data_IF_942742190135
#
_entry.id   IF_942742190135
#
_cell.length_a   1.000
_cell.length_b   1.000
_cell.length_c   1.000
_cell.angle_alpha   90.00
_cell.angle_beta   90.00
_cell.angle_gamma   90.00
#
_symmetry.space_group_name_H-M   'P 1'
#
loop_
_entity.id
_entity.type
_entity.pdbx_description
1 polymer ?
#
# COMPACT_ATOMS: atom_id res chain seq x y z
N UNK A 1 18.13 1.83 37.65
CA UNK A 1 17.83 2.27 35.75
C UNK A 1 17.75 1.25 35.25
N UNK A 2 16.89 0.48 34.81
CA UNK A 2 16.83 0.02 34.07
C UNK A 2 17.99 0.01 32.46
N UNK A 3 18.22 1.06 31.84
CA UNK A 3 18.98 1.23 30.85
C UNK A 3 20.32 1.70 31.09
N UNK A 4 21.13 1.75 32.21
CA UNK A 4 22.22 2.39 32.55
C UNK A 4 23.10 1.04 31.99
N UNK A 5 24.15 1.70 31.15
CA UNK A 5 25.42 1.05 30.67
C UNK A 5 26.02 0.20 32.10
N UNK A 6 26.55 -1.25 32.14
CA UNK A 6 27.11 -1.81 32.88
C UNK A 6 28.64 -0.49 33.33
N UNK A 7 29.05 -0.82 34.65
CA UNK A 7 30.55 -0.30 34.88
C UNK A 7 31.36 -1.56 34.76
N UNK A 8 32.76 -1.13 34.61
CA UNK A 8 33.78 -2.09 34.43
C UNK A 8 33.72 -3.10 35.22
N UNK A 9 33.88 -2.23 36.64
CA UNK A 9 33.29 -3.55 37.89
C UNK A 9 32.20 -4.29 37.75
N UNK A 10 30.81 -3.59 37.74
CA UNK A 10 29.63 -4.63 37.53
C UNK A 10 30.01 -5.88 36.39
N UNK A 11 30.91 -5.72 35.50
CA UNK A 11 31.18 -6.40 34.31
C UNK A 11 32.54 -7.50 34.88
N UNK A 12 33.03 -6.99 35.48
CA UNK A 12 34.18 -7.77 36.31
C UNK A 12 33.60 -9.07 37.46
N UNK A 13 32.50 -8.45 38.00
CA UNK A 13 31.61 -9.38 38.86
C UNK A 13 30.85 -10.37 37.86
N UNK A 14 30.44 -9.60 37.38
CA UNK A 14 29.47 -10.81 36.06
C UNK A 14 30.06 -12.37 35.63
N UNK A 15 31.75 -11.41 34.99
CA UNK A 15 32.33 -12.49 34.33
C UNK A 15 33.05 -13.41 35.46
N UNK A 16 33.52 -13.41 36.39
CA UNK A 16 33.94 -14.08 37.64
C UNK A 16 32.90 -15.00 37.92
N UNK A 17 31.47 -14.41 38.13
CA UNK A 17 29.96 -15.23 38.47
C UNK A 17 30.19 -16.59 37.23
N UNK A 18 30.65 -16.08 36.25
CA UNK A 18 30.88 -17.10 35.29
C UNK A 18 31.69 -17.86 35.02
N UNK A 19 32.67 -17.73 36.01
CA UNK A 19 34.02 -18.30 36.10
C UNK A 19 34.95 -17.72 34.90
N UNK A 20 34.72 -16.68 34.10
CA UNK A 20 35.79 -16.20 33.40
C UNK A 20 36.70 -14.64 33.63
N UNK A 21 37.77 -14.92 33.01
CA UNK A 21 38.65 -13.43 33.45
C UNK A 21 38.33 -12.24 32.58
N UNK A 22 37.50 -12.40 31.17
CA UNK A 22 37.91 -11.65 29.67
C UNK A 22 35.99 -12.00 29.45
N UNK A 23 35.73 -11.14 28.46
CA UNK A 23 34.78 -11.22 27.74
C UNK A 23 34.75 -11.73 26.36
N UNK A 24 36.15 -11.89 25.95
CA UNK A 24 36.64 -12.81 25.13
C UNK A 24 36.69 -14.13 25.19
N UNK A 25 36.87 -14.36 26.44
CA UNK A 25 37.22 -15.96 27.17
C UNK A 25 35.10 -16.52 26.57
N UNK A 26 34.26 -15.80 26.66
CA UNK A 26 33.06 -16.08 26.16
C UNK A 26 32.82 -17.17 24.56
N UNK A 27 34.00 -16.23 23.77
CA UNK A 27 34.02 -16.73 22.54
C UNK A 27 35.45 -17.99 22.40
N UNK A 28 35.71 -18.56 23.53
CA UNK A 28 36.82 -19.30 23.02
C UNK A 28 36.95 -20.64 22.16
N UNK A 29 35.07 -20.98 22.96
CA UNK A 29 34.93 -22.48 21.76
C UNK A 29 34.91 -21.92 19.95
N UNK A 30 34.82 -21.18 20.19
CA UNK A 30 35.16 -20.17 18.05
C UNK A 30 36.40 -20.51 17.54
N UNK A 31 36.67 -20.74 16.45
CA UNK A 31 37.91 -21.38 15.89
C UNK A 31 38.67 -19.83 15.48
N UNK A 32 39.70 -20.21 15.75
CA UNK A 32 40.48 -18.58 15.72
C UNK A 32 40.17 -17.71 14.30
N UNK A 33 39.88 -18.16 13.29
CA UNK A 33 40.23 -18.65 11.93
C UNK A 33 38.53 -17.95 11.72
N UNK A 34 37.75 -17.48 12.28
CA UNK A 34 36.54 -16.90 12.33
C UNK A 34 36.28 -15.88 13.38
N UNK A 35 36.92 -15.08 14.21
CA UNK A 35 37.03 -14.38 14.92
C UNK A 35 38.28 -13.48 14.33
N UNK A 36 36.85 -11.74 13.98
CA UNK A 36 37.64 -10.78 14.00
C UNK A 36 38.65 -10.28 15.28
N UNK A 37 39.98 -9.84 14.88
CA UNK A 37 41.16 -10.08 15.52
C UNK A 37 40.74 -8.01 15.32
N UNK A 38 40.31 -7.35 14.52
CA UNK A 38 40.25 -6.04 14.30
C UNK A 38 39.37 -5.06 14.93
N UNK A 39 39.37 -4.08 15.51
CA UNK A 39 37.90 -3.36 15.55
C UNK A 39 37.15 -3.25 14.41
N UNK A 40 35.98 -3.50 14.17
CA UNK A 40 35.38 -2.79 12.68
C UNK A 40 35.73 -1.21 12.32
N UNK A 41 35.53 -1.13 11.05
CA UNK A 41 36.24 -0.10 10.54
C UNK A 41 34.94 0.92 10.67
N UNK A 42 34.58 1.47 11.45
CA UNK A 42 33.38 2.44 12.20
C UNK A 42 33.73 3.88 12.46
N UNK A 43 33.51 4.59 12.22
CA UNK A 43 33.22 6.07 12.60
C UNK A 43 32.98 6.33 13.69
N UNK A 44 33.94 7.20 14.92
CA UNK A 44 33.39 7.19 16.22
C UNK A 44 31.89 7.74 16.51
N UNK A 45 31.68 6.86 17.42
CA UNK A 45 30.26 7.49 17.64
C UNK A 45 29.94 8.93 17.97
N UNK A 46 29.10 10.20 17.42
CA UNK A 46 28.38 11.32 17.07
C UNK A 46 27.74 11.24 18.76
N UNK A 47 27.97 12.36 19.14
CA UNK A 47 26.58 12.82 20.00
C UNK A 47 25.34 13.32 19.46
N UNK A 48 24.06 13.14 20.42
CA UNK A 48 22.43 13.52 19.62
C UNK A 48 22.83 14.61 18.67
N UNK A 49 23.33 15.89 19.56
CA UNK A 49 23.70 17.06 18.63
C UNK A 49 24.09 16.92 17.12
N UNK A 50 25.23 16.20 16.83
CA UNK A 50 25.85 16.05 15.53
C UNK A 50 24.84 15.14 14.60
N UNK A 51 24.34 14.02 15.30
CA UNK A 51 23.71 13.34 15.02
C UNK A 51 21.97 13.96 14.14
N UNK A 52 21.72 14.80 15.05
CA UNK A 52 20.63 15.97 14.48
C UNK A 52 20.61 16.63 13.69
N UNK A 53 21.90 17.49 13.66
CA UNK A 53 22.44 18.53 12.68
C UNK A 53 22.61 18.05 11.30
N UNK A 54 23.76 16.64 11.08
CA UNK A 54 23.82 15.75 10.08
C UNK A 54 23.01 15.43 9.34
N UNK A 55 21.25 15.13 9.99
CA UNK A 55 20.36 14.39 9.52
C UNK A 55 19.65 16.04 8.63
N UNK A 56 19.39 16.95 9.63
CA UNK A 56 18.79 18.33 8.93
C UNK A 56 19.58 18.73 7.80
N UNK A 57 20.64 18.54 7.49
CA UNK A 57 21.80 18.85 6.50
C UNK A 57 21.71 18.32 5.51
N UNK A 58 21.11 17.02 5.26
CA UNK A 58 20.88 16.13 4.53
C UNK A 58 19.47 16.44 4.21
N UNK A 59 18.56 16.18 4.99
CA UNK A 59 17.34 16.67 4.60
C UNK A 59 17.02 17.55 3.60
N UNK A 60 17.90 18.82 4.41
CA UNK A 60 17.61 20.03 3.49
C UNK A 60 17.94 20.01 1.74
N UNK A 61 18.78 18.91 1.24
CA UNK A 61 19.23 18.96 0.34
C UNK A 61 17.81 18.06 -0.44
N UNK A 62 16.89 18.09 -0.26
CA UNK A 62 15.79 17.34 -0.59
C UNK A 62 15.02 18.68 -1.43
N UNK A 63 14.89 18.25 -2.63
CA UNK A 63 13.92 19.24 -3.14
C UNK A 63 12.64 19.36 -2.60
N UNK A 64 12.15 20.30 -1.92
CA UNK A 64 10.66 20.24 -1.09
C UNK A 64 10.15 21.67 -1.49
N UNK A 65 8.69 21.95 -1.25
CA UNK A 65 7.97 22.71 -1.64
C UNK A 65 7.89 22.71 -3.19
N UNK A 66 7.85 22.30 -3.52
CA UNK A 66 7.35 21.72 -5.24
C UNK A 66 6.02 21.28 -5.53
N UNK A 67 5.19 21.83 -5.85
CA UNK A 67 3.84 21.10 -6.17
C UNK A 67 4.16 19.85 -7.16
N UNK A 68 3.71 18.91 -7.00
CA UNK A 68 4.06 17.71 -7.28
C UNK A 68 2.62 17.04 -8.35
N UNK A 69 2.73 16.71 -9.10
CA UNK A 69 1.74 16.19 -10.35
C UNK A 69 2.25 14.59 -11.05
N UNK A 70 3.02 14.35 -9.83
CA UNK A 70 3.17 12.49 -10.18
C UNK A 70 2.35 11.64 -9.20
N UNK A 71 2.10 10.89 -9.57
CA UNK A 71 1.00 9.83 -9.31
C UNK A 71 1.49 8.29 -8.67
N UNK A 72 0.90 7.03 -9.39
CA UNK A 72 1.49 6.18 -10.09
C UNK A 72 1.25 5.48 -8.45
N UNK A 73 0.42 5.37 -8.11
CA UNK A 73 0.20 4.72 -6.36
C UNK A 73 1.01 5.35 -5.08
N UNK A 74 1.53 6.53 -5.33
CA UNK A 74 1.59 7.29 -3.86
C UNK A 74 1.38 8.55 -4.09
N UNK A 75 0.18 9.06 -3.33
CA UNK A 75 -0.38 10.39 -3.65
C UNK A 75 -0.18 11.40 -2.95
N UNK A 76 0.25 12.64 -2.94
CA UNK A 76 0.38 13.85 -2.10
C UNK A 76 -1.36 14.12 -1.98
N UNK A 77 -1.45 14.34 -0.11
CA UNK A 77 -3.14 14.84 0.24
C UNK A 77 -3.02 15.44 1.37
N UNK A 78 -3.51 16.22 1.79
CA UNK A 78 -3.48 16.79 2.97
C UNK A 78 -3.48 15.82 4.31
N UNK A 79 -2.91 15.97 5.28
CA UNK A 79 -2.44 15.45 6.60
C UNK A 79 -3.55 16.11 7.42
N UNK A 80 -4.41 15.87 8.26
CA UNK A 80 -4.94 16.40 9.23
C UNK A 80 -3.93 16.46 10.66
N UNK A 81 -3.62 17.35 11.10
CA UNK A 81 -2.75 17.64 12.42
C UNK A 81 -3.21 16.52 13.67
N UNK A 82 -4.21 16.06 13.49
CA UNK A 82 -4.88 15.10 14.16
C UNK A 82 -4.33 13.53 14.15
N UNK A 83 -3.64 13.48 12.90
CA UNK A 83 -3.09 12.17 12.90
C UNK A 83 -1.78 11.73 13.57
N UNK A 84 -0.96 13.22 13.67
CA UNK A 84 -0.01 12.97 14.51
C UNK A 84 0.14 13.18 15.37
N UNK A 85 -0.63 13.89 16.21
CA UNK A 85 -1.22 14.11 17.88
C UNK A 85 -1.73 12.67 18.31
N UNK A 86 -2.57 11.77 17.42
CA UNK A 86 -3.09 10.51 17.90
C UNK A 86 -1.94 9.42 17.75
N UNK A 87 -1.14 9.64 16.42
CA UNK A 87 -0.28 8.41 16.51
C UNK A 87 0.85 8.64 17.00
N UNK A 88 1.21 9.53 17.91
CA UNK A 88 2.53 9.70 18.66
C UNK A 88 2.23 9.46 20.30
N UNK A 89 1.08 9.65 20.47
CA UNK A 89 0.32 8.81 21.84
C UNK A 89 1.28 7.70 22.02
N UNK A 90 2.19 6.91 23.24
CA UNK A 90 2.78 6.12 23.86
C UNK A 90 2.02 5.37 24.05
N UNK A 91 0.41 4.77 24.08
CA UNK A 91 0.01 3.91 24.18
C UNK A 91 -0.47 3.41 22.36
N UNK A 92 -0.13 4.07 21.56
CA UNK A 92 -0.52 3.11 20.40
C UNK A 92 1.11 3.23 19.78
N UNK A 93 2.15 4.31 20.05
CA UNK A 93 3.84 4.42 19.39
C UNK A 93 3.96 3.30 19.52
N UNK A 94 4.44 2.49 21.15
CA UNK A 94 4.76 2.21 21.42
C UNK A 94 4.40 0.28 21.54
N UNK A 95 2.95 0.56 20.93
CA UNK A 95 2.53 -1.22 20.47
C UNK A 95 2.71 -1.96 19.95
N UNK A 96 2.52 -3.03 20.11
CA UNK A 96 3.22 -4.10 18.77
C UNK A 96 1.88 -4.53 18.61
N UNK A 97 2.20 -6.50 18.19
CA UNK A 97 0.70 -7.13 18.49
C UNK A 97 0.08 -6.97 19.25
N UNK A 98 -1.37 -6.83 19.82
CA UNK A 98 -2.10 -7.36 21.02
C UNK A 98 -2.33 -8.52 21.24
N UNK A 99 -1.86 -9.25 21.31
CA UNK A 99 -2.08 -10.62 21.51
C UNK A 99 -2.86 -10.51 23.12
N UNK A 100 -2.04 -10.29 23.97
CA UNK A 100 -2.95 -10.30 25.40
C UNK A 100 -4.03 -9.35 25.52
N UNK A 101 -5.41 -9.70 25.35
CA UNK A 101 -7.02 -8.85 25.26
C UNK A 101 -6.99 -8.45 25.73
N UNK A 102 -6.71 -8.86 27.30
CA UNK A 102 -6.95 -8.09 28.81
C UNK A 102 -6.28 -6.58 28.64
N UNK A 103 -5.07 -6.74 28.36
CA UNK A 103 -4.52 -5.03 28.25
C UNK A 103 -4.57 -4.46 27.14
N UNK A 104 -4.91 -4.78 26.08
CA UNK A 104 -4.53 -4.60 24.99
C UNK A 104 -6.10 -3.96 24.36
N UNK A 105 -7.23 -3.79 24.87
CA UNK A 105 -8.51 -3.29 24.42
C UNK A 105 -8.90 -2.10 23.42
N UNK A 106 -7.84 -1.10 24.25
CA UNK A 106 -7.73 -0.04 23.22
C UNK A 106 -7.48 -0.57 21.59
N UNK A 107 -6.64 -0.85 21.24
CA UNK A 107 -5.54 -1.49 20.56
C UNK A 107 -6.65 -2.05 19.25
N UNK A 108 -6.83 -3.42 20.01
CA UNK A 108 -7.95 -3.97 19.23
C UNK A 108 -9.26 -3.18 19.16
N UNK A 109 -10.05 -2.54 19.75
CA UNK A 109 -11.05 -1.47 19.33
C UNK A 109 -10.63 -0.61 18.17
N UNK A 110 -9.27 -0.22 18.12
CA UNK A 110 -8.84 0.81 17.12
C UNK A 110 -8.83 0.15 15.79
N UNK A 111 -8.49 -1.65 15.66
CA UNK A 111 -8.18 -1.97 14.60
C UNK A 111 -10.04 -2.75 14.14
N UNK A 112 -10.14 -3.13 14.99
CA UNK A 112 -11.50 -3.54 14.68
C UNK A 112 -12.70 -2.47 14.24
N UNK A 113 -12.56 -1.14 14.71
CA UNK A 113 -13.03 -0.12 13.91
C UNK A 113 -12.42 0.53 12.12
N UNK A 114 -10.83 0.28 12.81
CA UNK A 114 -10.39 0.17 11.22
C UNK A 114 -10.99 -1.03 10.23
N UNK A 115 -11.24 -2.12 10.74
CA UNK A 115 -11.45 -3.32 9.43
C UNK A 115 -12.99 -3.00 9.26
N UNK A 116 -14.14 -1.99 10.11
CA UNK A 116 -15.73 -1.97 9.92
C UNK A 116 -15.48 -0.49 8.95
N UNK A 117 -14.13 -0.11 9.09
CA UNK A 117 -14.85 1.26 8.45
C UNK A 117 -14.38 0.73 6.52
N UNK A 118 -12.90 -0.17 6.24
CA UNK A 118 -12.92 -0.97 5.02
C UNK A 118 -13.77 -1.53 4.87
N UNK A 119 -14.89 -1.86 5.73
CA UNK A 119 -16.23 -3.09 4.83
C UNK A 119 -16.84 -1.94 4.46
N UNK A 120 -16.82 -1.00 5.37
CA UNK A 120 -17.87 0.00 4.66
C UNK A 120 -17.67 0.52 3.69
N UNK A 121 -16.41 0.85 3.15
CA UNK A 121 -16.10 1.75 1.65
C UNK A 121 -15.73 0.52 0.78
N UNK A 122 -15.71 -0.68 1.34
CA UNK A 122 -14.93 -1.61 0.24
C UNK A 122 -16.59 -2.24 -0.61
N UNK A 123 -17.87 -2.58 0.41
CA UNK A 123 -18.92 -3.25 0.35
C UNK A 123 -18.38 -4.65 0.90
N UNK A 124 -17.33 -5.14 1.12
CA UNK A 124 -17.26 -6.20 1.71
C UNK A 124 -17.18 -6.56 3.21
N UNK A 125 -17.44 -7.74 3.69
CA UNK A 125 -18.41 -8.50 4.52
C UNK A 125 -17.08 -8.30 5.93
N UNK A 126 -15.96 -8.44 5.63
CA UNK A 126 -14.60 -8.49 6.27
C UNK A 126 -13.86 -7.80 6.33
N UNK A 127 -12.86 -7.40 6.53
CA UNK A 127 -11.63 -6.79 6.12
C UNK A 127 -11.07 -7.64 7.30
N UNK A 128 -9.12 -7.68 7.02
CA UNK A 128 -8.02 -7.77 8.31
C UNK A 128 -8.05 -6.99 8.61
N UNK A 129 -7.10 -6.67 9.92
CA UNK A 129 -6.22 -5.80 10.45
C UNK A 129 -5.21 -4.77 9.64
N UNK A 130 -5.14 -5.20 8.18
CA UNK A 130 -4.16 -4.42 7.04
C UNK A 130 -2.94 -5.63 6.46
N UNK A 131 -2.57 -5.11 5.58
CA UNK A 131 -1.50 -6.07 4.73
C UNK A 131 -0.20 -4.88 4.78
N UNK A 132 0.75 -5.56 4.44
CA UNK A 132 1.93 -4.90 4.59
C UNK A 132 2.13 -3.53 3.61
N UNK A 133 1.47 -3.58 2.32
CA UNK A 133 0.89 -2.98 1.19
C UNK A 133 0.04 -2.75 0.30
N UNK A 134 -0.39 -2.22 -0.59
CA UNK A 134 -0.72 -2.77 -1.67
C UNK A 134 -0.75 -4.02 -2.33
N UNK A 135 0.83 -4.17 -3.04
CA UNK A 135 1.63 -4.77 -4.08
C UNK A 135 1.37 -6.35 -3.18
N UNK A 136 1.41 -6.54 -1.96
CA UNK A 136 1.42 -7.54 -1.28
C UNK A 136 0.35 -8.23 -1.22
N UNK A 137 -0.76 -7.41 -0.94
CA UNK A 137 -2.37 -7.49 -0.79
C UNK A 137 -2.81 -8.38 -2.27
N UNK A 138 -2.17 -7.82 -3.04
CA UNK A 138 -2.92 -8.55 -4.55
C UNK A 138 -2.36 -9.99 -4.61
N UNK A 139 -1.14 -10.36 -4.63
CA UNK A 139 -0.98 -11.85 -4.77
C UNK A 139 -1.53 -12.45 -3.71
N UNK A 140 -1.25 -12.25 -2.47
CA UNK A 140 -2.27 -12.65 -1.55
C UNK A 140 -4.13 -13.18 -1.59
N UNK A 141 -4.14 -12.06 -2.26
CA UNK A 141 -5.65 -12.02 -2.47
C UNK A 141 -5.61 -13.43 -4.08
N UNK A 142 -5.14 -13.18 -5.03
CA UNK A 142 -4.81 -14.12 -5.92
C UNK A 142 -4.78 -15.97 -5.24
N UNK A 143 -3.70 -16.24 -4.37
CA UNK A 143 -3.12 -17.23 -3.48
C UNK A 143 -4.50 -17.62 -2.76
N UNK A 144 -5.75 -16.41 -1.83
CA UNK A 144 -6.82 -16.73 -1.49
C UNK A 144 -7.72 -17.44 -2.86
N UNK A 145 -7.92 -16.31 -3.11
CA UNK A 145 -9.05 -16.96 -4.92
C UNK A 145 -8.58 -18.78 -4.91
N UNK A 146 -7.24 -19.09 -5.33
CA UNK A 146 -6.96 -20.35 -5.95
C UNK A 146 -6.80 -21.76 -4.62
N UNK A 147 -6.77 -21.12 -3.48
CA UNK A 147 -7.46 -21.82 -2.46
C UNK A 147 -9.41 -22.18 -2.20
N UNK A 148 -9.88 -20.99 -2.33
CA UNK A 148 -10.94 -21.11 -2.71
C UNK A 148 -11.86 -22.25 -3.74
N UNK A 149 -10.85 -21.64 -4.64
CA UNK A 149 -11.79 -22.47 -6.20
C UNK A 149 -10.83 -23.81 -6.50
N UNK A 150 -9.45 -23.92 -5.88
CA UNK A 150 -8.74 -25.35 -5.95
C UNK A 150 -8.21 -25.18 -7.38
N UNK A 151 -8.11 -23.97 -7.85
CA UNK A 151 -7.80 -23.54 -9.27
C UNK A 151 -6.16 -22.86 -8.88
N UNK A 152 -5.16 -22.98 -10.47
CA UNK A 152 -4.27 -22.24 -10.34
C UNK A 152 -4.03 -20.98 -11.16
N UNK A 153 -5.02 -21.11 -11.90
CA UNK A 153 -5.46 -19.76 -13.19
C UNK A 153 -5.10 -18.58 -12.27
N UNK A 154 -4.93 -17.70 -12.99
CA UNK A 154 -5.09 -15.77 -12.76
C UNK A 154 -4.82 -15.13 -13.88
N UNK A 155 -5.77 -14.22 -14.18
CA UNK A 155 -5.88 -13.47 -15.03
C UNK A 155 -5.65 -12.14 -14.74
N UNK A 156 -4.70 -10.89 -14.88
CA UNK A 156 -4.62 -9.91 -14.64
C UNK A 156 -4.57 -9.04 -15.43
N UNK A 157 -5.40 -7.66 -15.20
CA UNK A 157 -5.32 -6.29 -16.33
C UNK A 157 -3.59 -6.18 -16.38
N UNK A 158 -3.53 -5.54 -17.60
CA UNK A 158 -1.91 -5.23 -17.85
C UNK A 158 -2.33 -3.59 -17.28
N UNK A 159 -3.33 -2.96 -17.23
CA UNK A 159 -3.89 -2.07 -16.64
C UNK A 159 -3.88 -1.83 -14.79
N UNK A 160 -3.19 -2.88 -13.79
CA UNK A 160 -3.00 -3.36 -13.01
C UNK A 160 -1.70 -2.76 -12.99
N UNK A 161 -1.48 -1.87 -11.78
CA UNK A 161 -0.32 -1.25 -11.16
C UNK A 161 1.29 -2.24 -11.69
N UNK A 162 2.27 -1.70 -12.80
CA UNK A 162 2.76 -2.46 -13.13
C UNK A 162 4.15 -3.05 -12.26
N UNK A 163 4.14 -2.54 -10.89
CA UNK A 163 4.81 -3.02 -9.92
C UNK A 163 4.11 -4.18 -9.22
N UNK A 164 2.89 -3.83 -8.79
CA UNK A 164 2.28 -5.10 -8.48
C UNK A 164 2.20 -6.43 -9.20
N UNK A 165 2.12 -6.45 -10.70
CA UNK A 165 2.51 -7.35 -11.66
C UNK A 165 3.58 -7.75 -11.65
N UNK A 166 4.77 -7.06 -11.23
CA UNK A 166 6.27 -7.94 -10.96
C UNK A 166 6.19 -8.42 -9.31
N UNK A 167 5.07 -8.04 -8.69
CA UNK A 167 5.18 -8.62 -7.39
C UNK A 167 4.40 -9.76 -7.25
N UNK A 168 3.24 -9.63 -7.86
CA UNK A 168 2.39 -11.17 -8.13
C UNK A 168 2.90 -12.27 -8.92
N UNK A 169 4.33 -11.63 -10.10
CA UNK A 169 4.77 -12.51 -10.64
C UNK A 169 6.15 -13.47 -9.89
N UNK A 170 6.75 -12.82 -9.06
CA UNK A 170 7.48 -13.00 -8.07
C UNK A 170 6.54 -14.13 -7.18
N UNK A 171 5.86 -13.78 -6.82
CA UNK A 171 4.71 -14.87 -5.56
C UNK A 171 4.72 -16.42 -6.44
N UNK A 172 4.27 -15.89 -7.74
CA UNK A 172 3.59 -16.92 -9.01
C UNK A 172 4.84 -18.12 -9.28
N UNK A 173 6.19 -17.61 -9.39
CA UNK A 173 7.46 -18.23 -10.26
C UNK A 173 7.69 -19.52 -9.19
N UNK A 174 7.70 -20.33 -8.04
CA UNK A 174 7.70 -21.01 -7.93
C UNK A 174 6.16 -22.74 -7.96
N UNK A 175 5.60 -22.10 -9.12
CA UNK A 175 4.41 -22.72 -10.08
C UNK A 175 3.65 -22.83 -8.76
N UNK A 176 2.92 -22.18 -8.02
CA UNK A 176 2.22 -21.93 -7.21
C UNK A 176 0.60 -21.42 -8.02
N UNK A 177 0.82 -19.89 -8.67
CA UNK A 177 -0.30 -19.46 -9.49
C UNK A 177 0.37 -19.44 -11.33
N UNK A 178 -0.22 -19.53 -11.98
CA UNK A 178 -0.04 -19.37 -13.42
C UNK A 178 -0.78 -18.32 -13.92
N UNK A 179 -0.07 -17.56 -14.09
CA UNK A 179 -0.22 -15.80 -14.28
C UNK A 179 -0.34 -15.59 -15.89
N UNK A 180 -1.39 -15.05 -16.57
CA UNK A 180 -1.55 -14.42 -17.63
C UNK A 180 -2.09 -13.06 -17.27
N UNK A 181 -1.51 -12.28 -18.46
CA UNK A 181 -1.76 -10.82 -18.81
C UNK A 181 -2.73 -10.37 -19.56
N UNK A 182 -4.02 -9.99 -19.50
CA UNK A 182 -5.17 -9.25 -20.34
C UNK A 182 -4.84 -7.83 -20.53
N UNK A 183 -5.11 -7.54 -21.85
CA UNK A 183 -4.86 -6.34 -22.75
C UNK A 183 -6.10 -5.30 -22.48
N UNK A 184 -5.49 -4.28 -22.53
CA UNK A 184 -6.74 -2.78 -23.00
C UNK A 184 -6.75 -2.91 -24.00
N UNK A 185 -7.67 -1.88 -24.32
CA UNK A 185 -8.24 -1.11 -25.30
C UNK A 185 -7.60 0.42 -25.36
N UNK A 186 -7.02 0.33 -27.13
CA UNK A 186 -6.04 1.59 -27.21
C UNK A 186 -6.86 2.75 -27.12
N UNK A 187 -8.44 2.88 -26.96
CA UNK A 187 -9.03 4.28 -28.18
C UNK A 187 -9.23 4.68 -25.74
N UNK A 188 -9.79 3.82 -24.86
CA UNK A 188 -10.17 3.90 -23.89
C UNK A 188 -9.40 4.03 -23.08
N UNK A 189 -8.44 2.97 -22.87
CA UNK A 189 -7.60 2.68 -21.65
C UNK A 189 -7.84 2.32 -20.40
N UNK A 190 -9.43 1.34 -21.02
CA UNK A 190 -10.11 0.05 -20.19
C UNK A 190 -9.78 -1.57 -20.54
N UNK A 191 -9.73 -1.84 -19.56
CA UNK A 191 -9.81 -3.50 -19.65
C UNK A 191 -10.30 -3.99 -20.83
N UNK A 192 -9.76 -4.88 -21.97
CA UNK A 192 -10.16 -5.12 -23.21
C UNK A 192 -11.19 -6.65 -22.47
N UNK A 193 -12.04 -6.08 -22.81
CA UNK A 193 -13.16 -7.05 -22.30
C UNK A 193 -12.82 -8.90 -23.54
N UNK A 194 -12.89 -8.62 -24.50
CA UNK A 194 -12.78 -9.50 -25.17
C UNK A 194 -11.54 -10.20 -25.38
N UNK A 195 -10.56 -10.18 -25.00
CA UNK A 195 -9.58 -10.13 -24.57
C UNK A 195 -9.22 -11.17 -23.24
N UNK A 196 -10.11 -10.30 -22.08
CA UNK A 196 -10.62 -11.31 -21.31
C UNK A 196 -11.57 -12.35 -21.42
N UNK A 197 -12.28 -12.11 -22.14
CA UNK A 197 -12.57 -13.54 -22.48
C UNK A 197 -12.58 -14.90 -22.78
N UNK A 198 -11.61 -14.62 -23.44
CA UNK A 198 -10.95 -15.45 -24.52
C UNK A 198 -10.13 -16.46 -23.38
N UNK A 199 -9.10 -15.56 -22.49
CA UNK A 199 -8.44 -15.91 -21.53
C UNK A 199 -8.53 -16.67 -19.85
N UNK A 200 -10.16 -16.02 -19.72
CA UNK A 200 -10.48 -17.08 -18.47
C UNK A 200 -11.24 -18.45 -19.31
N UNK A 201 -11.03 -19.26 -18.27
CA UNK A 201 -11.04 -20.68 -18.42
C UNK A 201 -11.60 -21.03 -17.07
N UNK A 202 -12.19 -22.42 -17.12
CA UNK A 202 -12.61 -23.61 -16.13
C UNK A 202 -11.02 -23.71 -15.22
N UNK A 203 -10.10 -23.55 -15.30
CA UNK A 203 -8.81 -23.30 -14.49
C UNK A 203 -8.64 -21.82 -13.99
N UNK A 204 -9.42 -21.03 -14.47
CA UNK A 204 -8.88 -19.74 -13.80
C UNK A 204 -9.29 -19.92 -12.39
N UNK A 205 -8.46 -19.38 -11.31
CA UNK A 205 -8.97 -18.79 -9.90
C UNK A 205 -9.40 -17.50 -10.05
N UNK A 206 -8.62 -16.55 -10.24
CA UNK A 206 -8.63 -15.66 -10.07
C UNK A 206 -8.91 -14.32 -11.22
N UNK A 207 -9.61 -13.25 -11.64
CA UNK A 207 -9.33 -12.23 -12.55
C UNK A 207 -9.14 -11.10 -11.81
N UNK A 208 -7.95 -10.43 -11.84
CA UNK A 208 -7.39 -9.51 -11.47
C UNK A 208 -7.47 -8.34 -12.11
N UNK A 209 -8.32 -7.05 -11.64
CA UNK A 209 -9.23 -5.52 -12.19
C UNK A 209 -8.70 -4.55 -11.13
N UNK A 210 -7.90 -3.65 -11.61
CA UNK A 210 -7.59 -2.38 -11.09
C UNK A 210 -8.42 -1.17 -11.37
N UNK A 211 -9.28 -0.68 -10.50
CA UNK A 211 -10.02 0.54 -10.72
C UNK A 211 -9.66 1.91 -9.75
N UNK A 212 -9.76 2.85 -10.06
CA UNK A 212 -9.22 3.68 -11.17
C UNK A 212 -7.46 2.45 -11.97
N UNK A 213 -7.65 2.13 -12.73
CA UNK A 213 -6.84 1.93 -12.92
C UNK A 213 -5.39 1.80 -13.08
N UNK A 214 -3.92 1.66 -13.58
CA UNK A 214 -2.90 2.90 -13.94
C UNK A 214 -2.53 4.00 -14.59
N UNK A 215 -3.36 3.93 -15.22
CA UNK A 215 -4.19 5.18 -16.22
C UNK A 215 -4.41 5.83 -15.62
N UNK A 216 -5.21 6.00 -14.35
CA UNK A 216 -6.61 6.60 -13.83
C UNK A 216 -8.05 5.87 -14.03
N UNK A 217 -8.07 5.09 -15.36
CA UNK A 217 -9.03 5.00 -16.07
C UNK A 217 -10.17 4.52 -14.91
N UNK A 218 -11.40 4.58 -14.91
CA UNK A 218 -12.63 4.03 -14.27
C UNK A 218 -12.73 2.78 -14.89
N UNK A 219 -12.54 1.56 -14.88
CA UNK A 219 -13.16 0.40 -15.08
C UNK A 219 -14.47 -0.10 -15.08
N UNK A 220 -15.23 -1.24 -15.90
CA UNK A 220 -16.18 -1.32 -15.86
C UNK A 220 -16.36 -2.68 -15.17
N UNK A 221 -16.28 -2.75 -13.81
CA UNK A 221 -16.17 -4.16 -13.04
C UNK A 221 -17.22 -5.32 -12.96
N UNK A 222 -17.99 -4.58 -13.05
CA UNK A 222 -19.38 -5.00 -13.18
C UNK A 222 -19.59 -6.58 -14.59
N UNK A 223 -18.94 -5.70 -15.92
CA UNK A 223 -18.55 -6.68 -17.17
C UNK A 223 -17.75 -7.52 -16.74
N UNK A 224 -16.33 -7.07 -16.07
CA UNK A 224 -15.25 -8.02 -15.42
C UNK A 224 -15.66 -9.20 -14.45
N UNK A 225 -16.67 -9.06 -14.03
CA UNK A 225 -17.12 -9.40 -12.90
C UNK A 225 -17.99 -10.83 -13.61
N UNK A 226 -19.08 -10.28 -14.22
CA UNK A 226 -19.74 -11.53 -14.77
C UNK A 226 -18.77 -12.10 -15.95
N UNK A 227 -17.69 -12.01 -16.51
CA UNK A 227 -17.18 -12.76 -17.47
C UNK A 227 -16.11 -13.70 -16.22
N UNK A 228 -16.22 -13.25 -15.38
CA UNK A 228 -15.30 -14.09 -14.15
C UNK A 228 -15.73 -15.08 -13.67
N UNK A 229 -17.14 -14.71 -13.38
CA UNK A 229 -18.23 -15.47 -12.67
C UNK A 229 -19.05 -16.97 -13.08
N UNK A 230 -19.12 -16.32 -14.68
CA UNK A 230 -19.36 -17.54 -15.51
C UNK A 230 -18.55 -18.78 -15.82
N UNK A 231 -17.09 -18.49 -15.25
CA UNK A 231 -16.31 -19.78 -15.61
C UNK A 231 -16.03 -20.28 -14.17
N UNK A 232 -16.60 -19.48 -12.72
CA UNK A 232 -16.50 -19.56 -11.46
C UNK A 232 -15.07 -19.20 -11.19
N UNK A 233 -14.33 -18.06 -11.92
CA UNK A 233 -13.47 -17.36 -10.97
C UNK A 233 -14.01 -16.70 -9.98
N UNK A 234 -13.07 -15.94 -9.53
CA UNK A 234 -13.74 -15.24 -8.26
C UNK A 234 -13.34 -13.51 -9.09
N UNK A 235 -13.59 -12.59 -9.09
CA UNK A 235 -13.37 -10.77 -9.44
C UNK A 235 -12.15 -10.39 -8.16
N UNK A 236 -11.23 -10.49 -8.46
CA UNK A 236 -10.24 -9.43 -7.07
C UNK A 236 -10.33 -8.14 -7.67
N UNK A 237 -11.16 -6.90 -7.32
CA UNK A 237 -11.35 -5.36 -7.19
C UNK A 237 -9.66 -5.00 -6.56
N UNK A 238 -8.96 -4.34 -7.32
CA UNK A 238 -7.47 -3.71 -6.87
C UNK A 238 -7.72 -2.15 -6.86
N UNK A 239 -7.11 -0.81 -5.88
CA UNK A 239 -7.27 -0.28 -5.96
C UNK A 239 -6.21 0.53 -5.46
N UNK A 240 -5.76 1.64 -6.16
CA UNK A 240 -4.22 2.36 -5.26
C UNK A 240 -4.36 3.81 -4.60
N UNK A 241 -5.84 4.23 -5.20
CA UNK A 241 -6.19 5.58 -4.82
C UNK A 241 -7.18 5.32 -4.30
N UNK A 242 -6.88 5.49 -2.76
CA UNK A 242 -7.86 5.15 -1.38
C UNK A 242 -9.20 6.42 -1.01
N UNK A 243 -8.38 7.60 -1.75
CA UNK A 243 -9.85 8.78 -1.65
C UNK A 243 -10.86 8.42 -3.14
N UNK A 244 -10.43 7.47 -3.83
CA UNK A 244 -11.39 7.78 -4.87
C UNK A 244 -12.76 6.81 -4.30
N UNK A 245 -12.79 6.13 -3.42
CA UNK A 245 -13.62 5.15 -2.62
C UNK A 245 -14.81 5.99 -2.32
N UNK A 246 -14.58 7.47 -1.41
CA UNK A 246 -15.50 8.56 -1.50
C UNK A 246 -16.17 8.89 -2.80
N UNK A 247 -16.12 8.32 -3.56
CA UNK A 247 -17.27 8.83 -5.13
C UNK A 247 -17.80 7.89 -5.54
N UNK A 248 -16.43 7.05 -5.60
CA UNK A 248 -16.77 5.96 -6.73
C UNK A 248 -17.65 4.83 -5.59
N UNK A 249 -18.55 4.06 -6.20
CA UNK A 249 -19.68 3.02 -5.45
C UNK A 249 -18.87 2.02 -5.27
N UNK A 250 -19.18 1.19 -4.41
CA UNK A 250 -18.44 -0.10 -4.03
C UNK A 250 -19.02 -1.17 -5.19
N UNK A 251 -18.09 -1.71 -5.46
CA UNK A 251 -18.88 -3.53 -6.48
C UNK A 251 -19.75 -4.60 -5.78
N UNK A 252 -21.10 -4.37 -5.62
CA UNK A 252 -21.32 -5.85 -4.51
C UNK A 252 -20.76 -6.89 -5.55
N UNK A 253 -20.44 -7.07 -6.73
CA UNK A 253 -20.01 -8.22 -7.32
C UNK A 253 -18.41 -8.66 -6.89
N UNK A 254 -17.96 -7.53 -6.28
CA UNK A 254 -16.32 -8.54 -6.46
C UNK A 254 -16.57 -9.26 -5.21
N UNK A 255 -15.10 -10.09 -5.03
CA UNK A 255 -15.13 -11.42 -4.22
C UNK A 255 -14.46 -10.83 -3.34
N UNK A 256 -13.27 -10.38 -3.48
CA UNK A 256 -12.44 -10.01 -2.73
C UNK A 256 -11.85 -8.71 -3.22
N UNK A 257 -11.68 -7.73 -2.04
CA UNK A 257 -10.79 -6.80 -2.44
C UNK A 257 -9.42 -6.30 -2.07
N UNK A 258 -8.42 -5.98 -2.62
CA UNK A 258 -7.41 -5.47 -2.09
C UNK A 258 -6.60 -4.13 -2.51
N UNK A 259 -5.70 -3.32 -2.01
CA UNK A 259 -5.84 -2.22 -1.90
C UNK A 259 -4.43 -1.50 -1.27
N UNK A 260 -4.13 -0.12 -1.56
CA UNK A 260 -3.55 0.76 -0.71
C UNK A 260 -4.06 1.80 0.18
N UNK A 261 -3.36 2.15 1.02
CA UNK A 261 -4.37 3.30 1.85
C UNK A 261 -3.36 4.37 2.33
N UNK A 262 -1.95 4.53 1.25
CA UNK A 262 -0.70 5.90 1.26
C UNK A 262 -1.95 6.76 1.08
N UNK A 263 -3.14 7.10 0.41
CA UNK A 263 -3.82 8.76 0.33
C UNK A 263 -4.53 8.92 1.77
N UNK A 264 -4.59 7.91 2.76
CA UNK A 264 -5.35 7.89 3.90
C UNK A 264 -3.89 8.32 5.06
N UNK A 265 -3.82 9.63 4.59
CA UNK A 265 -2.76 10.68 5.89
C UNK A 265 -1.69 9.82 5.35
N UNK A 266 -1.14 9.09 4.94
CA UNK A 266 0.28 8.20 5.06
C UNK A 266 1.07 9.42 3.54
N UNK A 267 2.23 9.14 4.55
CA UNK A 267 3.46 10.00 3.78
C UNK A 267 3.73 9.46 2.33
N UNK A 268 4.67 9.85 1.30
CA UNK A 268 4.94 9.39 0.49
C UNK A 268 6.38 8.50 0.59
N UNK A 269 6.83 9.00 1.81
CA UNK A 269 8.56 8.68 2.82
C UNK A 269 9.26 8.19 2.08
N UNK A 270 9.71 8.42 1.11
CA UNK A 270 10.61 7.34 -0.30
C UNK A 270 10.40 6.10 -0.55
N UNK A 271 8.76 5.64 -0.47
CA UNK A 271 8.78 4.30 -0.14
C UNK A 271 7.61 3.60 0.72
N UNK A 272 7.66 4.37 1.97
CA UNK A 272 6.69 4.07 2.87
C UNK A 272 7.50 4.06 4.31
N UNK A 273 6.79 3.37 5.04
CA UNK A 273 6.03 2.66 5.07
C UNK A 273 4.14 2.44 4.92
N UNK A 274 3.58 1.66 3.97
CA UNK A 274 2.60 2.20 3.60
C UNK A 274 1.37 1.24 4.40
N UNK A 275 0.18 1.18 3.67
CA UNK A 275 -0.85 -0.16 4.78
C UNK A 275 -1.64 -0.52 3.50
N UNK A 276 -1.72 -2.22 3.22
CA UNK A 276 -2.38 -2.60 2.10
C UNK A 276 -3.82 -3.42 2.84
N UNK A 277 -4.82 -3.26 1.66
CA UNK A 277 -5.84 -4.07 2.36
C UNK A 277 -6.13 -4.96 2.12
N UNK A 278 -6.72 -6.01 2.42
CA UNK A 278 -7.69 -7.59 2.03
C UNK A 278 -8.91 -7.16 2.51
N UNK A 279 -9.95 -7.37 2.03
CA UNK A 279 -11.40 -7.42 2.14
C UNK A 279 -12.16 -8.59 1.63
N UNK A 280 -12.83 -9.04 1.85
CA UNK A 280 -13.70 -10.21 1.14
C UNK A 280 -15.12 -10.24 1.78
N UNK A 281 -15.91 -11.31 1.03
CA UNK A 281 -16.99 -11.88 1.21
C UNK A 281 -17.18 -12.64 2.40
N UNK A 282 -18.15 -12.10 3.37
CA UNK A 282 -18.21 -13.02 4.42
C UNK A 282 -17.99 -14.46 4.38
N UNK A 283 -18.47 -15.70 3.39
CA UNK A 283 -18.39 -16.65 2.90
C UNK A 283 -16.88 -17.36 2.42
N UNK A 284 -15.95 -16.14 2.15
CA UNK A 284 -14.30 -16.11 2.56
C UNK A 284 -13.38 -15.65 3.53
N UNK A 285 -14.17 -15.63 4.75
CA UNK A 285 -13.32 -15.05 6.03
C UNK A 285 -12.36 -15.47 6.17
N UNK A 286 -12.75 -17.20 6.42
CA UNK A 286 -12.16 -18.08 6.84
C UNK A 286 -10.54 -18.16 5.89
N UNK A 287 -10.41 -18.11 5.19
CA UNK A 287 -9.59 -17.81 4.07
C UNK A 287 -8.31 -16.26 4.30
N UNK A 288 -8.96 -15.12 4.36
CA UNK A 288 -8.42 -14.11 4.34
C UNK A 288 -6.97 -14.15 5.02
N UNK A 289 -5.79 -13.93 5.02
CA UNK A 289 -4.65 -13.81 5.94
C UNK A 289 -4.78 -12.75 6.42
N UNK A 290 -3.53 -12.55 7.39
CA UNK A 290 -3.29 -11.56 8.08
C UNK A 290 -4.25 -11.81 9.36
N UNK A 291 -4.62 -11.08 10.06
CA UNK A 291 -5.12 -10.93 11.58
C UNK A 291 -6.31 -10.40 11.35
N UNK A 292 -7.30 -11.01 12.20
CA UNK A 292 -8.27 -10.68 12.35
C UNK A 292 -8.95 -9.97 13.48
N UNK A 293 -9.66 -9.01 14.24
CA UNK A 293 -9.91 -9.20 15.57
C UNK A 293 -11.66 -8.94 15.48
N UNK A 294 -12.43 -9.36 16.61
CA UNK A 294 -14.18 -10.08 16.64
C UNK A 294 -13.87 -9.30 17.93
N UNK A 295 -15.49 -9.21 17.94
CA UNK A 295 -15.86 -8.88 18.95
C UNK A 295 -16.19 -10.00 19.95
N UNK A 296 -16.53 -9.85 21.13
CA UNK A 296 -16.76 -11.00 22.22
C UNK A 296 -17.64 -10.14 23.72
N UNK A 297 -17.24 -10.56 24.67
CA UNK A 297 -17.74 -10.63 25.71
C UNK A 297 -16.73 -10.96 26.50
N UNK A 298 -16.80 -9.93 28.06
CA UNK A 298 -15.68 -10.09 29.23
C UNK A 298 -16.44 -11.31 30.04
N UNK A 299 -15.70 -11.40 31.08
CA UNK A 299 -16.57 -12.52 31.97
C UNK A 299 -17.65 -12.16 32.76
N UNK A 300 -17.64 -10.69 32.59
CA UNK A 300 -18.70 -9.85 33.52
C UNK A 300 -20.08 -9.44 32.34
N UNK A 301 -19.68 -10.08 31.11
CA UNK A 301 -20.42 -9.75 30.08
C UNK A 301 -20.47 -8.37 29.07
N UNK A 302 -19.53 -7.81 29.19
CA UNK A 302 -19.26 -6.43 28.53
C UNK A 302 -18.60 -6.46 27.50
N UNK A 303 -18.96 -5.92 26.39
CA UNK A 303 -18.38 -5.99 25.22
C UNK A 303 -16.66 -5.50 25.23
N UNK A 304 -16.14 -6.46 24.48
CA UNK A 304 -14.58 -6.56 24.67
C UNK A 304 -14.13 -7.16 23.01
N UNK A 305 -13.12 -6.92 22.82
CA UNK A 305 -12.71 -7.33 21.65
C UNK A 305 -10.94 -8.09 21.57
N UNK A 306 -10.95 -9.40 21.06
CA UNK A 306 -10.02 -10.35 20.73
C UNK A 306 -9.18 -10.69 19.32
N UNK A 307 -7.63 -10.92 19.42
CA UNK A 307 -8.02 -11.58 17.83
C UNK A 307 -8.52 -12.88 17.66
N UNK A 308 -9.04 -13.24 16.55
CA UNK A 308 -9.62 -14.11 15.98
C UNK A 308 -9.15 -15.46 15.23
N UNK A 309 -9.41 -16.27 14.98
CA UNK A 309 -9.28 -17.11 13.74
C UNK A 309 -7.88 -17.28 13.69
N UNK A 310 -7.37 -17.20 14.68
CA UNK A 310 -5.63 -17.32 14.78
C UNK A 310 -4.75 -18.71 15.04
N UNK A 311 -5.37 -20.19 14.56
CA UNK A 311 -5.13 -21.08 13.96
C UNK A 311 -5.08 -21.36 12.82
N UNK A 312 -5.25 -20.44 11.77
CA UNK A 312 -4.40 -19.98 10.10
C UNK A 312 -3.11 -19.50 10.11
N UNK A 313 -2.44 -18.67 11.30
CA UNK A 313 -1.01 -18.01 11.08
C UNK A 313 -0.18 -19.17 11.10
N UNK A 314 0.63 -18.65 10.22
CA UNK A 314 2.34 -19.67 10.20
C UNK A 314 2.73 -20.14 11.95
N UNK A 315 2.43 -19.25 13.03
CA UNK A 315 3.27 -19.89 14.29
C UNK A 315 2.24 -20.40 14.71
N UNK A 316 0.55 -21.28 14.14
CA UNK A 316 0.22 -22.38 14.77
C UNK A 316 0.68 -23.37 13.44
N UNK A 317 0.59 -23.01 12.33
CA UNK A 317 0.25 -24.06 11.30
C UNK A 317 1.20 -24.60 10.44
N UNK A 318 2.35 -23.53 10.43
CA UNK A 318 3.93 -23.70 10.27
C UNK A 318 3.64 -23.65 8.31
N UNK A 319 4.32 -24.30 7.86
CA UNK A 319 3.72 -24.71 6.28
C UNK A 319 2.34 -25.13 5.68
N UNK A 320 1.57 -25.13 6.29
CA UNK A 320 0.13 -25.49 6.47
C UNK A 320 -0.67 -23.99 7.05
N UNK A 321 0.49 -22.57 7.12
CA UNK A 321 -0.53 -22.03 7.21
C UNK A 321 -1.27 -21.02 6.10
N UNK A 322 -2.30 -20.19 6.07
CA UNK A 322 -3.09 -19.48 5.08
C UNK A 322 -2.26 -18.73 4.23
N UNK A 323 -0.93 -18.23 5.03
CA UNK A 323 -0.25 -17.22 4.41
C UNK A 323 1.00 -17.17 5.13
N UNK A 324 2.12 -16.76 4.67
CA UNK A 324 3.14 -16.10 5.25
C UNK A 324 3.39 -14.65 6.02
N UNK A 325 2.14 -14.16 5.79
CA UNK A 325 2.01 -12.61 6.41
C UNK A 325 2.39 -13.04 8.29
N UNK A 326 3.08 -12.38 8.62
CA UNK A 326 3.02 -12.76 10.50
C UNK A 326 2.59 -11.25 10.99
N UNK A 327 2.71 -9.93 10.56
CA UNK A 327 2.59 -8.99 11.25
C UNK A 327 1.47 -8.24 10.41
N UNK A 328 1.19 -6.72 10.81
CA UNK A 328 0.79 -5.76 9.60
C UNK A 328 0.96 -4.61 10.19
N UNK A 329 0.36 -3.80 9.07
CA UNK A 329 1.18 -1.90 9.60
C UNK A 329 0.13 -1.35 10.81
N UNK A 330 0.37 -2.05 12.08
CA UNK A 330 -0.77 -0.98 12.59
C UNK A 330 -1.01 0.19 13.05
N UNK A 331 0.31 0.99 13.17
CA UNK A 331 0.44 2.15 13.31
C UNK A 331 0.01 2.82 11.99
N UNK A 332 0.21 2.40 10.75
CA UNK A 332 0.24 3.38 9.54
C UNK A 332 -1.59 2.74 9.61
N UNK A 333 -2.08 1.60 9.82
CA UNK A 333 -3.52 1.46 9.83
C UNK A 333 -4.35 2.68 10.45
N UNK A 334 -3.79 2.77 12.01
CA UNK A 334 -4.45 3.89 12.54
C UNK A 334 -4.19 4.80 12.23
N UNK A 335 -2.83 5.24 11.27
CA UNK A 335 -3.33 7.04 10.55
C UNK A 335 -4.43 6.84 9.88
N UNK A 336 -4.64 5.65 8.70
CA UNK A 336 -5.48 5.62 8.07
C UNK A 336 -6.95 6.02 8.70
N UNK A 337 -7.49 5.11 10.25
CA UNK A 337 -8.44 5.08 10.80
C UNK A 337 -8.71 6.69 11.41
N UNK A 338 -7.99 7.05 11.86
CA UNK A 338 -7.75 8.27 12.37
C UNK A 338 -8.09 9.58 10.88
N UNK A 339 -7.51 9.14 9.83
CA UNK A 339 -7.81 9.95 8.96
C UNK A 339 -9.42 10.00 8.44
N UNK A 340 -10.11 9.02 8.37
CA UNK A 340 -11.47 8.74 8.04
C UNK A 340 -12.23 8.83 8.82
N UNK A 341 -12.32 8.94 10.28
CA UNK A 341 -12.74 9.47 11.50
C UNK A 341 -12.77 11.20 10.41
N UNK A 342 -12.04 11.75 10.98
CA UNK A 342 -11.76 13.20 10.70
C UNK A 342 -12.56 13.87 9.94
N UNK A 343 -12.29 12.92 8.41
CA UNK A 343 -13.29 13.22 7.51
C UNK A 343 -15.25 12.86 7.72
N UNK A 344 -15.10 11.80 8.17
CA UNK A 344 -16.04 11.07 7.57
C UNK A 344 -16.69 10.76 6.47
N UNK A 345 -18.42 10.20 6.57
CA UNK A 345 -18.55 10.52 5.05
C UNK A 345 -18.57 11.21 4.37
N UNK A 346 -19.20 12.66 4.77
CA UNK A 346 -19.41 13.39 3.81
C UNK A 346 -18.06 14.18 3.85
N UNK A 347 -17.01 14.48 4.14
CA UNK A 347 -15.84 15.20 4.09
C UNK A 347 -14.88 14.58 3.62
N UNK A 348 -15.17 13.02 3.15
CA UNK A 348 -14.11 12.20 2.41
C UNK A 348 -15.35 11.89 1.03
N UNK A 349 -16.31 12.49 0.63
CA UNK A 349 -16.76 12.81 -0.77
C UNK A 349 -16.67 13.76 -1.25
N UNK A 350 -16.52 15.16 -0.14
CA UNK A 350 -16.10 16.21 -0.24
C UNK A 350 -14.73 16.69 -0.79
N UNK A 351 -13.46 15.13 -0.33
CA UNK A 351 -12.34 15.40 -0.51
C UNK A 351 -11.96 15.15 -2.19
N UNK A 352 -12.80 13.63 -2.01
CA UNK A 352 -12.56 13.41 -3.78
C UNK A 352 -13.48 14.01 -4.62
N UNK A 353 -14.76 14.91 -4.64
CA UNK A 353 -15.00 15.65 -5.66
C UNK A 353 -14.19 16.74 -5.67
N UNK A 354 -13.27 17.41 -4.61
CA UNK A 354 -12.30 18.20 -5.08
C UNK A 354 -11.06 17.61 -5.88
N UNK A 355 -10.43 16.39 -5.64
CA UNK A 355 -9.57 15.59 -6.42
C UNK A 355 -10.16 15.77 -7.97
N UNK A 356 -11.38 15.20 -8.18
CA UNK A 356 -12.28 14.93 -9.45
C UNK A 356 -11.86 16.22 -10.32
N UNK A 357 -12.50 17.66 -9.56
CA UNK A 357 -12.40 18.38 -9.86
C UNK A 357 -11.11 18.91 -10.95
N UNK A 358 -10.11 19.45 -9.50
CA UNK A 358 -8.76 19.51 -9.95
C UNK A 358 -8.28 18.87 -11.03
N UNK A 359 -8.27 17.55 -11.18
CA UNK A 359 -7.57 16.75 -12.18
C UNK A 359 -8.48 17.13 -13.64
N UNK A 360 -9.58 17.05 -13.69
CA UNK A 360 -10.41 17.87 -14.65
C UNK A 360 -10.19 18.80 -15.24
N UNK A 361 -9.90 19.82 -14.68
CA UNK A 361 -9.51 21.62 -14.81
C UNK A 361 -7.97 21.06 -15.65
N UNK A 362 -7.15 20.81 -14.81
CA UNK A 362 -5.87 20.26 -15.98
C UNK A 362 -6.17 19.75 -17.37
N UNK A 363 -6.71 18.21 -16.88
CA UNK A 363 -6.72 17.86 -18.09
C UNK A 363 -7.32 18.46 -19.17
N UNK A 364 -8.38 19.00 -19.17
CA UNK A 364 -9.22 19.78 -20.10
C UNK A 364 -8.06 20.69 -21.27
N UNK A 365 -7.22 20.84 -20.59
CA UNK A 365 -5.79 21.87 -21.05
C UNK A 365 -4.70 21.02 -22.16
N UNK A 366 -4.98 19.59 -21.83
CA UNK A 366 -3.78 18.93 -22.20
C UNK A 366 -4.49 18.01 -23.37
N UNK A 367 -3.79 17.34 -24.16
CA UNK A 367 -4.14 16.44 -24.74
C UNK A 367 -4.11 15.14 -24.33
N UNK A 368 -5.24 14.71 -24.06
CA UNK A 368 -5.53 13.22 -23.40
C UNK A 368 -5.48 11.88 -24.55
N UNK A 369 -4.56 11.31 -24.28
CA UNK A 369 -4.45 9.75 -24.72
C UNK A 369 -5.39 8.78 -24.58
N UNK A 370 -6.28 9.24 -23.68
CA UNK A 370 -7.27 8.00 -23.83
C UNK A 370 -8.42 8.81 -23.60
N UNK A 371 -9.71 8.34 -23.77
CA UNK A 371 -10.73 8.85 -23.85
C UNK A 371 -12.13 7.76 -22.39
N UNK A 372 -11.46 7.01 -21.81
CA UNK A 372 -12.55 6.54 -21.04
C UNK A 372 -12.43 7.33 -19.65
N UNK A 373 -13.50 7.44 -18.98
CA UNK A 373 -13.40 8.33 -17.48
C UNK A 373 -12.39 8.19 -16.95
N UNK A 374 -12.09 9.00 -15.75
CA UNK A 374 -10.81 9.11 -14.99
C UNK A 374 -11.27 9.76 -13.63
N UNK A 375 -10.39 9.75 -12.50
CA UNK A 375 -10.56 9.90 -11.45
C UNK A 375 -9.70 11.46 -11.05
N UNK A 376 -8.54 11.40 -10.51
CA UNK A 376 -7.52 12.06 -10.15
C UNK A 376 -6.05 12.03 -10.87
N UNK A 377 -6.39 10.88 -11.61
CA UNK A 377 -4.47 10.70 -12.29
C UNK A 377 -5.22 10.36 -14.06
N UNK A 378 -4.64 10.85 -15.21
CA UNK A 378 -4.80 10.50 -16.29
C UNK A 378 -3.87 10.99 -16.90
N UNK A 379 -3.54 10.31 -18.18
CA UNK A 379 -2.39 10.53 -19.70
C UNK A 379 -2.56 11.32 -20.42
N UNK A 380 -2.08 12.14 -20.62
CA UNK A 380 -1.72 12.93 -21.45
C UNK A 380 -0.10 12.88 -22.28
N UNK A 381 -0.59 13.27 -23.73
CA UNK A 381 0.36 13.14 -24.60
C UNK A 381 1.60 14.04 -24.92
N UNK A 382 2.51 13.83 -24.66
CA UNK A 382 3.92 15.01 -24.91
C UNK A 382 4.16 15.25 -26.16
N UNK A 383 3.23 16.08 -27.21
CA UNK A 383 3.63 16.10 -28.56
C UNK A 383 4.76 16.63 -29.11
N UNK A 384 4.90 17.72 -28.31
CA UNK A 384 5.98 18.78 -28.98
C UNK A 384 7.60 18.00 -28.76
N UNK A 385 7.64 17.43 -27.48
CA UNK A 385 9.03 17.38 -26.80
C UNK A 385 8.76 16.02 -26.06
N UNK A 386 10.06 14.42 -25.98
CA UNK A 386 10.12 13.78 -24.81
C UNK A 386 9.21 14.22 -23.20
N UNK A 387 8.68 13.17 -22.86
CA UNK A 387 8.44 13.48 -21.51
C UNK A 387 9.53 13.98 -20.30
N UNK A 388 10.18 13.17 -20.54
CA UNK A 388 12.22 13.58 -19.71
C UNK A 388 12.40 14.91 -20.33
N UNK A 389 11.95 15.33 -21.20
CA UNK A 389 12.67 17.07 -21.61
C UNK A 389 11.37 17.91 -20.55
N UNK A 390 10.31 17.06 -21.35
CA UNK A 390 9.40 18.14 -20.37
C UNK A 390 9.47 17.77 -18.95
N UNK A 391 9.70 17.22 -18.39
CA UNK A 391 9.98 16.39 -16.99
C UNK A 391 11.08 18.11 -16.41
N UNK A 392 12.31 17.92 -16.81
CA UNK A 392 13.30 19.10 -17.26
C UNK A 392 13.36 20.27 -16.92
N UNK A 393 11.73 20.31 -17.78
CA UNK A 393 11.61 22.14 -18.37
C UNK A 393 10.64 22.49 -17.02
N UNK A 394 9.66 21.38 -16.64
CA UNK A 394 8.84 21.53 -15.25
C UNK A 394 9.83 21.86 -14.17
N UNK A 395 10.63 20.88 -13.98
CA UNK A 395 11.66 20.86 -12.63
C UNK A 395 12.82 22.23 -12.56
N UNK A 396 12.89 23.03 -13.63
CA UNK A 396 13.32 23.98 -13.73
C UNK A 396 12.51 25.43 -13.23
N UNK A 397 10.97 25.20 -13.63
CA UNK A 397 10.41 25.66 -12.51
C UNK A 397 9.84 25.70 -11.33
N UNK A 398 10.70 24.45 -10.85
CA UNK A 398 10.48 23.90 -9.17
C UNK A 398 8.77 23.39 -9.40
N UNK A 399 9.02 22.53 -10.37
CA UNK A 399 7.44 21.53 -10.38
C UNK A 399 8.06 20.33 -11.08
N UNK A 400 7.12 19.12 -9.77
CA UNK A 400 7.52 18.27 -10.10
C UNK A 400 6.53 17.54 -11.22
N UNK A 401 6.94 16.80 -12.54
CA UNK A 401 5.46 16.45 -13.42
C UNK A 401 5.42 15.23 -12.99
N UNK A 402 4.80 14.61 -14.22
CA UNK A 402 4.43 13.29 -14.41
C UNK A 402 5.30 12.21 -14.75
N UNK A 403 4.90 10.78 -14.28
CA UNK A 403 5.63 9.67 -14.66
C UNK A 403 5.57 8.93 -16.47
N UNK A 404 6.82 9.44 -16.93
CA UNK A 404 7.05 8.77 -18.08
C UNK A 404 6.49 7.42 -18.52
N UNK A 405 5.46 7.10 -19.13
CA UNK A 405 4.88 5.98 -19.41
C UNK A 405 6.11 4.99 -20.18
N UNK A 406 7.07 5.67 -21.06
CA UNK A 406 7.76 4.33 -22.28
C UNK A 406 8.40 3.42 -20.93
N UNK A 407 8.87 3.39 -19.71
CA UNK A 407 9.67 2.72 -18.65
C UNK A 407 8.76 1.50 -19.00
N UNK A 408 7.33 1.16 -18.50
CA UNK A 408 6.31 0.31 -18.25
C UNK A 408 5.62 0.21 -19.63
N UNK A 409 5.26 0.96 -20.35
CA UNK A 409 4.37 0.50 -21.58
C UNK A 409 5.24 1.41 -22.57
N UNK A 410 6.27 0.86 -23.55
CA UNK A 410 6.59 0.88 -24.66
C UNK A 410 5.92 1.66 -26.01
N UNK A 411 4.55 0.94 -26.12
CA UNK A 411 3.78 2.10 -27.35
C UNK A 411 3.33 2.86 -26.31
N UNK A 412 3.41 3.57 -25.04
CA UNK A 412 3.03 5.10 -24.49
C UNK A 412 4.20 5.84 -24.34
N UNK A 413 5.63 5.36 -25.48
CA UNK A 413 6.90 6.17 -24.64
C UNK A 413 6.51 7.41 -25.08
N UNK A 414 5.21 8.27 -25.47
CA UNK A 414 5.25 9.84 -25.82
C UNK A 414 4.38 10.09 -24.87
N UNK A 415 3.92 9.15 -24.03
CA UNK A 415 2.61 9.80 -22.84
C UNK A 415 3.35 10.07 -21.64
N UNK A 416 2.39 10.64 -20.68
CA UNK A 416 2.81 10.58 -19.41
C UNK A 416 1.89 10.88 -18.71
N UNK A 417 1.93 9.75 -17.11
CA UNK A 417 0.71 10.14 -16.45
C UNK A 417 0.98 11.11 -15.28
N UNK A 418 -0.38 11.95 -15.62
CA UNK A 418 -0.22 12.90 -14.19
C UNK A 418 -1.25 12.70 -13.30
N UNK A 419 -0.83 13.31 -11.91
CA UNK A 419 -2.29 13.42 -11.15
C UNK A 419 -2.27 14.52 -10.52
N UNK A 420 -3.38 15.45 -9.80
CA UNK A 420 -3.89 16.60 -9.53
C UNK A 420 -4.77 15.80 -7.98
N UNK A 421 -4.31 16.53 -6.93
CA UNK A 421 -5.28 16.16 -6.20
C UNK A 421 -5.75 17.99 -5.28
N UNK A 422 -6.06 17.51 -3.76
CA UNK A 422 -6.32 18.68 -3.22
C UNK A 422 -5.59 19.74 -3.32
N UNK A 423 -4.50 19.42 -2.96
CA UNK A 423 -3.22 20.35 -2.49
C UNK A 423 -2.22 20.98 -4.13
N UNK A 424 -3.05 20.27 -5.35
CA UNK A 424 -2.57 21.24 -6.30
C UNK A 424 -3.18 22.54 -6.38
N UNK A 425 -1.97 23.67 -6.58
CA UNK A 425 -2.57 24.86 -6.58
C UNK A 425 -2.66 24.93 -8.13
N UNK A 426 -4.28 25.69 -8.29
CA UNK A 426 -4.39 26.48 -9.16
C UNK A 426 -3.25 26.80 -10.45
N UNK A 427 -2.25 27.49 -9.98
CA UNK A 427 -0.98 28.35 -10.66
C UNK A 427 -0.20 27.38 -11.45
N UNK A 428 -0.17 26.27 -10.39
CA UNK A 428 0.71 25.39 -11.00
C UNK A 428 0.13 24.49 -11.83
N UNK A 429 -1.04 24.16 -11.60
CA UNK A 429 -2.03 23.33 -13.31
C UNK A 429 -1.67 24.26 -14.36
N UNK A 430 -1.98 25.47 -14.44
CA UNK A 430 -1.74 26.21 -15.30
C UNK A 430 -0.56 26.62 -16.15
N UNK A 431 0.70 26.28 -15.10
CA UNK A 431 1.86 26.46 -15.72
C UNK A 431 2.52 25.26 -16.05
N UNK A 432 1.66 23.90 -15.40
CA UNK A 432 1.42 22.45 -16.75
C UNK A 432 1.48 22.70 -17.74
N UNK A 433 0.06 23.10 -17.91
CA UNK A 433 -0.76 23.13 -19.16
C UNK A 433 0.33 24.11 -19.98
N UNK A 434 0.58 25.18 -19.83
CA UNK A 434 1.64 26.03 -20.44
C UNK A 434 3.00 25.19 -21.53
N UNK A 435 3.25 24.46 -19.80
CA UNK A 435 4.98 23.82 -20.78
C UNK A 435 4.64 22.65 -21.58
N UNK A 436 3.21 21.62 -21.60
CA UNK A 436 2.94 21.69 -22.20
C UNK A 436 2.84 21.83 -23.83
N UNK A 437 2.49 22.72 -24.13
CA UNK A 437 1.78 23.26 -24.96
C UNK A 437 3.28 24.47 -25.57
N UNK A 438 3.86 24.30 -25.24
CA UNK A 438 5.58 25.29 -26.04
C UNK A 438 5.92 24.01 -26.78
N UNK A 439 6.74 24.68 -27.84
CA UNK A 439 7.61 24.15 -29.15
C UNK A 439 8.98 23.30 -28.18
#
# INVERSE_FOLDING_TARGET
MRYLPKSEAERGQMLAACGLASAEDLFAHLPPATRLRRPLALDPGKSEYEVVDYFRARAAENLTGCPCFLGAGAYFHYRPVLVDTVVSRGEFLTSYTPYQAEISQGTLTAIFEFQTMLCQLTGMDAANASMYDGSTAVPEAAMMAARITGRRGVVAARTLHPEYRAVLETYARNRVLAVQVCGYCPGSGRLDLEDLERKVTDGTAAVIVQSPNFFGIIEDLRAAADLAHRQGALLVWVFTEAVALGLLAPLADADIVAGELQSFAIAPSFGGPYAGVLAAKERYMRQLPGRLVGETKDARGHRAYCLTLAAREQHIRREKATSNICTNQALVALMATVFMTVYGKQGLRELAEQNLAKAHYLAEKLPLRFTGPFFNEFVAEARNRPPEALNAALLARKLIGGLPLGRFYPELAGSMLLCATETSPREAMDAVAEEFSRE
#
